data_IF_629822818155
#
_entry.id   IF_629822818155
#
_cell.length_a   1.000
_cell.length_b   1.000
_cell.length_c   1.000
_cell.angle_alpha   90.00
_cell.angle_beta   90.00
_cell.angle_gamma   90.00
#
_symmetry.space_group_name_H-M   'P 1'
#
loop_
_entity.id
_entity.type
_entity.pdbx_description
1 polymer ?
#
# COMPACT_ATOMS: atom_id res chain seq x y z
N UNK A 1 27.70 6.52 5.73
CA UNK A 1 26.79 5.91 4.24
C UNK A 1 25.31 6.72 4.97
N UNK A 2 24.54 7.60 4.02
CA UNK A 2 23.62 8.47 4.30
C UNK A 2 22.14 7.41 3.35
N UNK A 3 21.37 7.50 4.02
CA UNK A 3 20.18 6.36 3.06
C UNK A 3 18.75 7.10 3.85
N UNK A 4 18.00 7.11 3.00
CA UNK A 4 16.34 7.65 3.34
C UNK A 4 15.47 6.93 2.93
N UNK A 5 14.34 6.28 4.09
CA UNK A 5 14.00 5.16 3.92
C UNK A 5 12.71 6.22 4.02
N UNK A 6 11.34 5.98 3.39
CA UNK A 6 9.90 6.61 2.98
C UNK A 6 9.67 4.93 3.25
N UNK A 7 8.14 5.21 4.28
CA UNK A 7 7.53 4.40 4.85
C UNK A 7 5.96 5.35 4.00
N UNK A 8 5.65 4.12 3.81
CA UNK A 8 4.11 4.29 3.14
C UNK A 8 3.11 3.56 3.55
N UNK A 9 2.05 4.03 3.85
CA UNK A 9 0.98 3.91 4.00
C UNK A 9 -0.40 4.02 3.41
N UNK A 10 -1.65 2.56 3.23
CA UNK A 10 -2.28 2.69 2.44
C UNK A 10 -3.36 3.37 3.05
N UNK A 11 -4.11 4.14 2.79
CA UNK A 11 -5.72 4.32 3.05
C UNK A 11 -6.58 3.56 2.90
N UNK A 12 -6.98 2.78 4.09
CA UNK A 12 -7.76 1.93 4.08
C UNK A 12 -7.69 0.64 3.35
N UNK A 13 -6.17 0.33 3.28
CA UNK A 13 -5.94 -1.07 2.21
C UNK A 13 -7.09 -1.67 1.81
N UNK A 14 -7.66 -2.59 3.43
CA UNK A 14 -8.33 -3.66 2.81
C UNK A 14 -10.02 -3.51 2.29
N UNK A 15 -10.34 -2.07 3.03
CA UNK A 15 -11.37 -1.64 2.11
C UNK A 15 -11.57 -1.10 0.91
N UNK A 16 -10.20 -1.15 0.15
CA UNK A 16 -10.21 -0.33 -1.19
C UNK A 16 -9.97 -0.95 -2.28
N UNK A 17 -9.93 -2.34 -1.93
CA UNK A 17 -9.37 -3.07 -3.21
C UNK A 17 -10.83 -3.48 -4.13
N UNK A 18 -10.29 -2.91 -5.28
CA UNK A 18 -11.47 -2.68 -6.67
C UNK A 18 -11.66 -4.32 -7.06
N UNK A 19 -12.70 -4.80 -6.65
CA UNK A 19 -13.02 -6.23 -6.96
C UNK A 19 -12.51 -6.74 -8.64
N UNK A 20 -13.29 -5.76 -9.52
CA UNK A 20 -12.42 -6.19 -11.03
C UNK A 20 -11.70 -6.35 -10.97
N UNK A 21 -10.53 -5.09 -10.29
CA UNK A 21 -9.48 -5.06 -10.36
C UNK A 21 -8.30 -6.59 -9.83
N UNK A 22 -8.67 -6.59 -8.81
CA UNK A 22 -8.43 -7.98 -8.27
C UNK A 22 -9.09 -9.09 -9.39
N UNK A 23 -10.07 -9.29 -9.94
CA UNK A 23 -9.80 -10.62 -10.78
C UNK A 23 -9.14 -10.84 -11.62
N UNK A 24 -8.76 -9.27 -12.78
CA UNK A 24 -7.50 -8.89 -13.57
C UNK A 24 -6.46 -9.88 -13.10
N UNK A 25 -5.62 -9.51 -12.16
CA UNK A 25 -4.69 -9.98 -11.38
C UNK A 25 -4.53 -11.37 -11.17
N UNK A 26 -5.78 -12.13 -10.35
CA UNK A 26 -6.28 -13.12 -10.18
C UNK A 26 -5.82 -14.09 -11.25
N UNK A 27 -6.76 -13.71 -12.37
CA UNK A 27 -6.66 -14.10 -13.74
C UNK A 27 -5.08 -14.39 -14.55
N UNK A 28 -4.51 -13.20 -14.40
CA UNK A 28 -3.03 -13.19 -14.94
C UNK A 28 -2.21 -13.42 -14.32
N UNK A 29 -2.32 -14.46 -13.11
CA UNK A 29 -1.30 -15.12 -11.91
C UNK A 29 -1.57 -17.00 -12.44
N UNK A 30 -2.70 -16.82 -13.53
CA UNK A 30 -2.79 -18.17 -14.17
C UNK A 30 -4.20 -18.40 -13.26
N UNK A 31 -4.98 -18.24 -11.79
CA UNK A 31 -5.42 -18.90 -11.04
C UNK A 31 -7.07 -19.71 -12.29
N UNK A 32 -7.02 -20.79 -11.74
CA UNK A 32 -7.96 -21.62 -13.16
C UNK A 32 -9.02 -20.66 -12.76
N UNK A 33 -10.25 -20.75 -14.22
CA UNK A 33 -11.30 -20.29 -13.87
C UNK A 33 -12.49 -20.49 -12.89
N UNK A 34 -12.51 -21.74 -12.42
CA UNK A 34 -12.94 -22.04 -11.43
C UNK A 34 -12.74 -21.57 -10.31
N UNK A 35 -11.72 -21.38 -9.59
CA UNK A 35 -11.12 -20.80 -8.16
C UNK A 35 -11.99 -19.39 -8.45
N UNK A 36 -11.07 -18.60 -9.91
CA UNK A 36 -11.88 -17.24 -9.88
C UNK A 36 -13.20 -16.74 -10.17
N UNK A 37 -13.80 -17.87 -10.68
CA UNK A 37 -15.44 -17.41 -10.53
C UNK A 37 -16.24 -17.74 -9.38
N UNK A 38 -15.61 -18.44 -8.52
CA UNK A 38 -16.05 -19.07 -6.65
C UNK A 38 -15.03 -17.42 -6.12
N UNK A 39 -14.12 -17.20 -6.08
CA UNK A 39 -13.20 -15.81 -5.28
C UNK A 39 -14.82 -14.51 -6.17
N UNK A 40 -14.80 -14.73 -7.04
CA UNK A 40 -15.80 -13.39 -7.68
C UNK A 40 -17.08 -13.23 -6.82
N UNK A 41 -17.84 -14.30 -6.99
CA UNK A 41 -19.17 -15.16 -6.19
C UNK A 41 -18.92 -14.62 -4.75
N UNK A 42 -17.65 -14.89 -4.04
CA UNK A 42 -17.74 -14.66 -2.66
C UNK A 42 -17.66 -13.08 -2.19
N UNK A 43 -17.18 -12.30 -3.18
CA UNK A 43 -17.55 -10.84 -2.78
C UNK A 43 -18.14 -10.04 -3.95
N UNK A 44 -18.96 -10.77 -4.03
CA UNK A 44 -20.20 -10.24 -5.04
C UNK A 44 -21.14 -10.06 -4.05
N UNK A 45 -22.44 -9.09 -4.56
CA UNK A 45 -23.44 -8.97 -3.93
C UNK A 45 -23.28 -8.33 -2.04
N UNK A 46 -22.60 -8.46 -1.42
CA UNK A 46 -22.08 -8.58 -0.17
C UNK A 46 -22.74 -7.03 0.39
N UNK A 47 -23.27 -7.50 1.30
CA UNK A 47 -23.85 -6.44 2.08
C UNK A 47 -22.99 -6.15 3.45
N UNK A 48 -23.03 -4.89 4.27
CA UNK A 48 -22.64 -5.45 5.77
C UNK A 48 -23.47 -4.07 6.51
N UNK A 49 -23.39 -4.06 7.59
CA UNK A 49 -24.16 -3.40 8.77
C UNK A 49 -23.26 -3.09 10.04
N UNK A 50 -23.37 -2.78 10.96
CA UNK A 50 -22.83 -1.81 11.96
C UNK A 50 -23.60 -2.80 13.40
N UNK A 51 -23.41 -3.28 14.24
CA UNK A 51 -24.21 -3.71 15.41
C UNK A 51 -23.17 -2.56 16.50
N UNK A 52 -24.30 -1.99 17.32
CA UNK A 52 -23.82 -1.59 18.98
C UNK A 52 -24.93 -1.51 19.57
N UNK A 53 -24.14 -2.23 20.71
CA UNK A 53 -25.50 -2.42 22.27
C UNK A 53 -26.47 -2.93 21.63
N UNK A 54 -26.53 -3.90 20.51
CA UNK A 54 -27.77 -4.55 20.30
C UNK A 54 -28.64 -4.20 18.56
N UNK A 55 -28.28 -2.58 18.75
CA UNK A 55 -28.62 -1.63 17.68
C UNK A 55 -28.20 -2.25 16.43
N UNK A 56 -28.52 -2.19 15.46
CA UNK A 56 -28.49 -2.17 14.25
C UNK A 56 -28.31 -1.23 13.16
N UNK A 57 -27.24 -0.99 12.54
CA UNK A 57 -27.86 -0.32 11.37
C UNK A 57 -28.30 -0.91 10.60
N UNK A 58 -28.71 0.57 9.40
CA UNK A 58 -29.06 -0.16 7.99
C UNK A 58 -28.13 -1.15 7.05
N UNK A 59 -28.50 -2.13 6.15
CA UNK A 59 -27.51 -2.38 4.92
C UNK A 59 -27.33 -1.45 4.52
N UNK A 60 -25.68 -2.38 3.90
CA UNK A 60 -24.81 -1.33 3.57
C UNK A 60 -24.26 -2.07 2.03
N UNK A 61 -24.31 -2.09 0.70
CA UNK A 61 -23.65 -2.65 -0.10
C UNK A 61 -21.77 -2.51 0.15
N UNK A 62 -21.47 -3.74 -0.18
CA UNK A 62 -19.85 -3.70 -0.01
C UNK A 62 -19.14 -3.59 -2.06
N UNK A 63 -19.15 -2.31 -2.39
CA UNK A 63 -18.75 -2.28 -3.98
C UNK A 63 -16.92 -2.64 -3.97
N UNK A 64 -15.97 -2.75 -2.90
CA UNK A 64 -14.98 -2.96 -2.88
C UNK A 64 -14.62 -3.38 -1.44
N UNK A 65 -13.09 -3.82 -1.65
CA UNK A 65 -12.33 -4.42 -0.37
C UNK A 65 -12.39 -6.02 -0.01
N UNK A 66 -11.67 -6.59 0.36
CA UNK A 66 -11.77 -7.94 0.96
C UNK A 66 -11.92 -7.65 2.27
N UNK A 67 -13.22 -8.74 2.05
CA UNK A 67 -13.49 -9.22 3.69
C UNK A 67 -12.35 -9.26 4.93
N UNK A 68 -12.19 -8.20 5.91
CA UNK A 68 -11.33 -8.44 7.19
C UNK A 68 -11.96 -9.34 8.25
N UNK A 69 -11.31 -10.33 8.81
CA UNK A 69 -11.55 -11.16 9.45
C UNK A 69 -11.32 -12.26 8.75
N UNK A 70 -11.39 -12.58 7.48
CA UNK A 70 -11.87 -13.95 6.79
C UNK A 70 -10.21 -14.66 6.22
N UNK A 71 -10.21 -15.77 6.01
CA UNK A 71 -9.09 -16.00 6.09
C UNK A 71 -8.21 -15.77 4.89
N UNK A 72 -9.18 -15.76 3.55
CA UNK A 72 -8.95 -15.24 2.63
C UNK A 72 -8.41 -13.79 1.85
N UNK A 73 -9.22 -13.04 2.78
CA UNK A 73 -8.53 -12.17 2.89
C UNK A 73 -7.66 -11.29 2.65
N UNK A 74 -6.42 -11.52 3.64
CA UNK A 74 -5.38 -11.20 3.59
C UNK A 74 -4.44 -12.17 2.45
N UNK A 75 -4.80 -12.82 2.14
CA UNK A 75 -3.86 -13.95 1.18
C UNK A 75 -4.41 -12.66 -0.63
N UNK A 76 -5.89 -12.64 -0.45
CA UNK A 76 -6.07 -11.53 -2.11
C UNK A 76 -5.81 -10.38 -1.79
N UNK A 77 -5.12 -9.94 -0.62
CA UNK A 77 -4.94 -8.65 -0.68
C UNK A 77 -2.99 -8.51 -1.14
N UNK A 78 -2.60 -9.73 -0.67
CA UNK A 78 -0.97 -9.90 -0.69
C UNK A 78 -0.87 -10.30 -2.34
N UNK A 79 -1.75 -10.72 -2.87
CA UNK A 79 -1.98 -11.01 -4.58
C UNK A 79 -2.16 -9.59 -5.29
N UNK A 80 -3.10 -8.63 -4.23
CA UNK A 80 -3.31 -7.68 -5.48
C UNK A 80 -2.22 -6.88 -5.57
N UNK A 81 -1.00 -6.91 -4.53
CA UNK A 81 -0.22 -5.89 -3.97
C UNK A 81 1.06 -6.26 -4.96
N UNK A 82 1.19 -7.42 -4.81
CA UNK A 82 2.32 -8.30 -5.86
C UNK A 82 3.37 -7.96 -6.59
N UNK A 83 2.24 -7.11 -7.37
CA UNK A 83 3.53 -6.38 -8.57
C UNK A 83 3.90 -4.91 -8.58
N UNK A 84 3.87 -4.17 -6.78
CA UNK A 84 3.56 -3.21 -6.55
C UNK A 84 5.02 -2.38 -6.77
N UNK A 85 5.88 -3.26 -6.54
CA UNK A 85 7.49 -3.27 -6.44
C UNK A 85 7.69 -3.23 -7.91
N UNK A 86 7.32 -3.83 -9.01
CA UNK A 86 7.78 -3.61 -10.52
C UNK A 86 7.96 -2.26 -11.44
N UNK A 87 9.30 -2.50 -11.48
CA UNK A 87 9.78 -1.17 -12.26
C UNK A 87 10.22 -0.06 -11.16
N UNK A 88 10.53 -0.64 -10.13
CA UNK A 88 11.16 -0.12 -8.83
C UNK A 88 13.14 -0.28 -8.97
N UNK A 89 13.63 0.65 -9.48
CA UNK A 89 14.95 0.07 -8.94
C UNK A 89 16.04 0.30 -7.80
N UNK A 90 14.84 1.50 -6.68
CA UNK A 90 15.33 1.28 -4.97
C UNK A 90 14.57 0.34 -4.53
N UNK A 91 15.17 0.13 -3.25
CA UNK A 91 14.84 -1.12 -2.19
C UNK A 91 13.71 -1.10 -1.66
N UNK A 92 12.76 -1.73 -2.37
CA UNK A 92 11.59 -1.92 -1.63
C UNK A 92 11.47 -3.12 -0.46
N UNK A 93 10.03 -3.13 0.29
CA UNK A 93 10.29 -3.71 1.37
C UNK A 93 8.76 -3.84 1.64
N UNK A 94 8.07 -5.01 1.33
CA UNK A 94 6.29 -4.87 1.60
C UNK A 94 5.81 -5.99 2.75
N UNK A 95 4.95 -5.35 3.15
CA UNK A 95 4.27 -6.37 4.79
C UNK A 95 2.83 -6.22 4.88
N UNK A 96 2.16 -6.74 4.09
CA UNK A 96 0.90 -6.48 3.89
C UNK A 96 0.83 -5.30 3.69
N UNK A 97 -0.14 -3.98 3.98
CA UNK A 97 -0.32 -3.18 4.03
C UNK A 97 1.04 -1.73 4.19
N UNK A 98 1.56 -1.90 4.88
CA UNK A 98 3.24 -1.80 5.07
C UNK A 98 3.87 -1.48 3.90
N UNK A 99 4.15 -0.36 3.61
CA UNK A 99 5.68 -0.81 2.39
C UNK A 99 6.50 0.49 2.69
N UNK A 100 7.27 0.08 2.57
CA UNK A 100 8.76 1.09 2.46
C UNK A 100 9.53 1.18 1.09
N UNK A 101 9.94 1.99 0.77
CA UNK A 101 10.91 2.34 -0.16
C UNK A 101 12.15 3.09 0.16
N UNK A 102 13.36 2.38 -0.08
CA UNK A 102 14.77 2.93 1.02
C UNK A 102 15.92 2.89 -0.26
N UNK A 103 16.89 3.92 0.28
CA UNK A 103 17.83 4.42 -0.77
C UNK A 103 19.19 4.75 -0.64
N UNK A 104 20.45 4.14 -0.73
CA UNK A 104 21.63 5.42 -0.09
C UNK A 104 21.61 6.17 -0.89
N UNK A 105 21.52 7.16 -0.19
CA UNK A 105 21.71 8.36 -0.75
C UNK A 105 23.48 8.98 -0.66
N UNK A 106 23.98 9.21 -2.32
CA UNK A 106 25.17 9.53 -2.20
C UNK A 106 25.42 10.91 -2.96
N UNK A 107 24.02 11.15 -3.43
CA UNK A 107 23.90 12.70 -4.33
C UNK A 107 22.27 12.90 -4.45
N UNK A 108 22.55 13.93 -5.05
CA UNK A 108 21.00 14.51 -5.27
C UNK A 108 20.62 13.63 -6.28
N UNK A 109 21.51 13.02 -7.22
CA UNK A 109 20.89 12.88 -8.53
C UNK A 109 20.20 11.42 -7.58
N UNK A 110 20.69 11.05 -6.78
CA UNK A 110 20.50 9.42 -6.03
C UNK A 110 19.18 9.49 -5.44
N UNK A 111 18.95 10.91 -4.95
CA UNK A 111 17.66 11.56 -4.58
C UNK A 111 16.55 11.19 -5.44
N UNK A 112 17.19 12.51 -6.03
CA UNK A 112 16.06 12.46 -7.71
C UNK A 112 15.74 10.86 -8.13
N UNK A 113 16.20 10.13 -8.40
CA UNK A 113 15.90 8.30 -8.43
C UNK A 113 15.18 8.02 -7.28
N UNK A 114 15.29 8.04 -6.24
CA UNK A 114 14.31 7.69 -5.49
C UNK A 114 13.61 8.69 -5.46
N UNK A 115 13.27 9.68 -5.80
CA UNK A 115 11.84 10.67 -6.03
C UNK A 115 10.94 9.94 -7.22
N UNK A 116 12.01 9.60 -8.37
CA UNK A 116 11.21 8.77 -9.33
C UNK A 116 10.63 7.46 -9.18
N UNK A 117 11.47 6.79 -8.54
CA UNK A 117 10.47 5.25 -7.91
C UNK A 117 9.20 5.74 -6.76
N UNK A 118 9.06 6.78 -6.54
CA UNK A 118 8.06 7.06 -5.15
C UNK A 118 6.99 7.65 -6.32
N UNK A 119 7.62 8.21 -7.17
CA UNK A 119 6.23 8.80 -8.01
C UNK A 119 5.99 7.30 -8.76
N UNK A 120 6.48 6.10 -9.13
CA UNK A 120 6.26 5.25 -9.99
C UNK A 120 4.88 4.48 -9.16
N UNK A 121 5.80 4.40 -7.80
CA UNK A 121 4.70 3.87 -6.54
C UNK A 121 3.10 4.71 -6.77
N UNK A 122 3.35 5.98 -6.40
CA UNK A 122 2.22 6.63 -6.89
C UNK A 122 1.31 6.50 -7.88
N UNK A 123 1.73 6.57 -9.51
CA UNK A 123 1.06 5.98 -10.47
C UNK A 123 0.35 5.17 -10.18
N UNK A 124 0.96 3.83 -9.84
CA UNK A 124 0.74 2.62 -9.57
C UNK A 124 -0.66 2.41 -8.54
N UNK A 125 -0.67 3.01 -7.58
CA UNK A 125 -1.63 2.98 -6.93
C UNK A 125 -3.07 4.02 -7.13
N UNK A 126 -2.59 5.00 -7.92
CA UNK A 126 -3.69 5.69 -9.16
C UNK A 126 -4.38 4.60 -10.14
N UNK A 127 -3.35 4.35 -10.42
CA UNK A 127 -3.83 3.06 -11.94
C UNK A 127 -4.52 1.93 -11.40
N UNK A 128 -4.48 1.45 -9.52
CA UNK A 128 -4.89 0.05 -9.16
C UNK A 128 -6.19 0.86 -8.51
N UNK A 129 -6.74 2.02 -8.02
CA UNK A 129 -7.54 2.34 -7.26
C UNK A 129 -7.50 2.74 -5.78
N UNK A 130 -6.06 2.40 -5.49
CA UNK A 130 -5.38 2.33 -4.26
C UNK A 130 -4.96 3.85 -3.90
N UNK A 131 -4.64 4.14 -2.71
CA UNK A 131 -4.30 5.52 -2.29
C UNK A 131 -3.88 5.73 -1.36
N UNK A 132 -2.50 6.15 -0.98
CA UNK A 132 -1.91 6.59 -0.18
C UNK A 132 -2.10 7.67 1.00
N UNK A 133 -2.24 7.26 2.22
CA UNK A 133 -2.25 8.52 3.29
C UNK A 133 -1.08 8.81 3.49
N UNK A 134 -1.20 10.39 2.67
CA UNK A 134 -0.14 11.25 2.78
C UNK A 134 0.40 11.72 4.12
N UNK A 135 -0.66 11.73 4.76
CA UNK A 135 -0.73 12.56 6.04
C UNK A 135 0.58 11.10 6.91
N UNK A 136 0.24 10.19 6.73
CA UNK A 136 0.80 9.59 7.93
C UNK A 136 2.01 8.56 6.80
N UNK A 137 2.15 9.15 5.37
CA UNK A 137 3.77 8.84 4.72
C UNK A 137 4.71 9.53 6.01
N UNK A 138 6.10 9.08 5.86
CA UNK A 138 7.13 9.63 6.48
C UNK A 138 8.05 9.88 5.56
N UNK A 139 8.98 10.27 5.86
CA UNK A 139 10.24 10.06 5.20
C UNK A 139 11.40 9.67 6.93
N UNK A 140 12.30 9.09 6.83
CA UNK A 140 13.39 9.29 8.05
C UNK A 140 14.52 9.27 7.02
N UNK A 141 15.60 9.96 7.59
CA UNK A 141 16.45 10.22 7.13
C UNK A 141 18.59 9.62 7.94
N UNK A 142 18.71 8.98 7.42
CA UNK A 142 20.28 8.05 8.32
C UNK A 142 21.12 8.71 7.68
N UNK A 143 22.35 8.75 8.62
CA UNK A 143 23.44 8.64 8.38
C UNK A 143 24.24 9.94 8.80
N UNK A 144 25.27 10.06 8.67
CA UNK A 144 26.33 11.23 9.28
C UNK A 144 26.14 11.83 6.98
N UNK A 145 25.81 13.58 7.49
CA UNK A 145 26.12 13.95 6.46
C UNK A 145 24.93 13.91 5.36
N UNK A 146 24.12 13.56 5.38
CA UNK A 146 22.28 13.26 5.20
C UNK A 146 22.02 14.86 4.25
N UNK A 147 21.84 14.21 3.04
CA UNK A 147 21.09 15.91 2.61
C UNK A 147 19.49 16.70 2.99
N UNK A 148 19.05 15.41 3.84
CA UNK A 148 17.89 15.67 4.29
C UNK A 148 16.81 16.35 2.99
N UNK A 149 16.78 15.39 1.99
CA UNK A 149 15.53 16.13 0.67
C UNK A 149 14.39 15.63 1.13
N UNK A 150 13.44 16.94 0.57
CA UNK A 150 12.17 16.66 1.04
C UNK A 150 11.73 15.44 -0.31
N UNK A 151 10.90 14.94 -0.05
CA UNK A 151 10.01 13.75 -0.94
C UNK A 151 8.13 14.69 -1.06
N UNK A 152 7.91 14.13 -2.25
CA UNK A 152 6.72 14.53 -2.48
C UNK A 152 5.93 13.44 -2.89
N UNK A 153 4.57 13.36 -2.66
CA UNK A 153 3.62 12.43 -2.66
C UNK A 153 2.42 12.85 -2.96
N UNK A 154 1.94 12.69 -4.37
CA UNK A 154 0.64 13.08 -4.58
C UNK A 154 0.55 14.55 -4.76
N UNK A 155 1.57 15.29 -4.58
CA UNK A 155 2.05 16.82 -4.88
C UNK A 155 2.08 17.23 -3.17
N UNK A 156 2.02 16.70 -2.41
CA UNK A 156 2.11 17.39 -1.26
C UNK A 156 4.11 16.70 -0.25
N UNK A 157 4.57 17.77 0.17
CA UNK A 157 6.25 17.62 0.99
C UNK A 157 5.48 16.39 1.79
N UNK A 158 6.48 15.34 1.86
CA UNK A 158 6.27 14.05 3.04
C UNK A 158 6.92 14.49 4.20
N UNK A 159 5.98 14.22 5.81
CA UNK A 159 6.76 14.70 6.75
C UNK A 159 8.29 14.05 6.73
N UNK A 160 9.07 14.80 7.70
CA UNK A 160 10.12 14.05 8.41
C UNK A 160 9.98 13.14 9.46
N UNK A 161 10.37 12.27 9.82
CA UNK A 161 10.22 11.80 11.35
C UNK A 161 11.44 11.22 11.57
N UNK A 162 11.69 11.39 12.83
CA UNK A 162 12.63 11.16 13.60
C UNK A 162 12.73 9.66 14.56
N UNK A 163 11.37 8.93 14.20
CA UNK A 163 11.21 7.48 14.86
C UNK A 163 9.77 7.53 13.98
N UNK A 164 10.16 6.17 13.26
CA UNK A 164 8.94 5.00 13.34
C UNK A 164 8.53 3.82 13.76
N UNK A 165 7.22 3.57 14.24
CA UNK A 165 7.11 2.12 14.31
C UNK A 165 6.96 1.19 13.39
N UNK A 166 7.91 0.40 13.51
CA UNK A 166 8.09 -0.33 12.34
C UNK A 166 7.39 -2.05 12.49
N UNK A 167 7.04 -2.83 12.50
CA UNK A 167 6.31 -4.25 12.81
C UNK A 167 6.55 -4.35 13.99
N UNK A 168 6.43 -3.07 15.00
CA UNK A 168 6.23 -2.84 16.76
C UNK A 168 7.33 -2.71 17.25
N UNK A 169 8.37 -2.52 16.54
CA UNK A 169 9.52 -1.53 17.18
C UNK A 169 9.67 -0.66 16.47
N UNK A 170 10.37 0.25 17.81
CA UNK A 170 10.92 1.72 16.81
C UNK A 170 12.00 1.84 16.57
N UNK A 171 11.79 2.69 14.73
CA UNK A 171 13.38 3.07 14.29
C UNK A 171 13.25 4.42 14.72
N UNK A 172 14.87 4.78 15.11
CA UNK A 172 15.22 5.78 15.45
C UNK A 172 16.87 6.27 14.80
#
# INVERSE_FOLDING_TARGET
MAVDVIYLDFAKAFDTVPHRRLMIKLRNIGLEHNICNWIENWLKDRLKRVVVNGTFSNWTSVVSGVPQGSVLGPLLFNLFINDLEVGIESNVSIFADDTKLCKTISSMQVAVALQSDLTKLENWAANWKMRFNVDKCKVMHFGRNNINTNYLLNGRVLGVSLMEKDLGVFVV
#
